data_IF_413522104092
#
_entry.id   IF_413522104092
#
_cell.length_a   1.000
_cell.length_b   1.000
_cell.length_c   1.000
_cell.angle_alpha   90.00
_cell.angle_beta   90.00
_cell.angle_gamma   90.00
#
_symmetry.space_group_name_H-M   'P 1'
#
loop_
_entity.id
_entity.type
_entity.pdbx_description
1 polymer ?
#
# COMPACT_ATOMS: atom_id res chain seq x y z
N UNK A 1 -0.29 -11.86 -13.35
CA UNK A 1 0.16 -10.63 -12.61
C UNK A 1 -1.02 -10.96 -11.31
N UNK A 2 -0.56 -10.59 -10.24
CA UNK A 2 -1.31 -10.19 -8.73
C UNK A 2 -2.66 -9.48 -8.84
N UNK A 3 -3.38 -10.06 -8.39
CA UNK A 3 -4.69 -8.83 -8.88
C UNK A 3 -4.60 -7.64 -7.47
N UNK A 4 -3.83 -7.01 -7.38
CA UNK A 4 -4.07 -5.98 -6.99
C UNK A 4 -3.10 -4.74 -8.10
N UNK A 5 -2.22 -5.70 -8.47
CA UNK A 5 -1.73 -4.92 -9.85
C UNK A 5 -2.68 -4.11 -10.97
N UNK A 6 -3.85 -5.15 -11.41
CA UNK A 6 -5.02 -5.12 -12.02
C UNK A 6 -5.58 -4.34 -11.35
N UNK A 7 -6.16 -4.38 -10.49
CA UNK A 7 -7.48 -3.61 -9.91
C UNK A 7 -6.63 -1.86 -9.84
N UNK A 8 -5.06 -1.91 -9.19
CA UNK A 8 -4.58 -0.15 -9.51
C UNK A 8 -4.53 0.16 -11.35
N UNK A 9 -4.83 -0.33 -12.01
CA UNK A 9 -5.01 -0.52 -12.97
C UNK A 9 -6.09 0.18 -14.25
N UNK A 10 -7.24 -0.39 -13.02
CA UNK A 10 -8.46 -0.60 -13.68
C UNK A 10 -8.74 0.54 -13.07
N UNK A 11 -8.51 1.17 -11.82
CA UNK A 11 -8.87 2.19 -11.13
C UNK A 11 -8.27 3.74 -11.99
N UNK A 12 -7.18 3.66 -12.75
CA UNK A 12 -6.75 4.12 -13.62
C UNK A 12 -5.82 5.05 -13.21
N UNK A 13 -4.93 4.07 -12.09
CA UNK A 13 -3.63 4.60 -12.18
C UNK A 13 -2.32 4.49 -12.97
N UNK A 14 -1.82 5.42 -13.03
CA UNK A 14 -0.61 5.67 -13.78
C UNK A 14 0.46 4.00 -14.48
N UNK A 15 0.89 3.73 -15.39
CA UNK A 15 1.31 2.63 -15.23
C UNK A 15 3.20 3.06 -14.78
N UNK A 16 3.73 4.09 -14.86
CA UNK A 16 4.69 4.42 -14.32
C UNK A 16 4.61 4.27 -12.87
N UNK A 17 3.30 4.64 -11.92
CA UNK A 17 3.13 4.56 -10.37
C UNK A 17 3.09 3.22 -10.52
N UNK A 18 1.76 2.21 -11.11
CA UNK A 18 1.80 0.73 -10.78
C UNK A 18 3.42 0.22 -11.20
N UNK A 19 4.24 0.79 -11.92
CA UNK A 19 5.77 -0.09 -11.74
C UNK A 19 7.06 0.83 -10.84
N UNK A 20 6.49 1.57 -10.11
CA UNK A 20 7.29 2.31 -9.07
C UNK A 20 6.57 1.75 -7.66
N UNK A 21 5.02 1.32 -8.13
CA UNK A 21 4.93 0.59 -6.46
C UNK A 21 5.39 -1.39 -6.22
N UNK A 22 5.41 -1.73 -7.79
CA UNK A 22 6.35 -2.98 -7.68
C UNK A 22 7.47 -2.86 -7.67
N UNK A 23 8.09 -2.20 -7.66
CA UNK A 23 10.04 -1.40 -7.63
C UNK A 23 10.47 -1.06 -6.41
N UNK A 24 9.20 -0.70 -5.37
CA UNK A 24 9.26 -0.08 -4.17
C UNK A 24 9.67 1.31 -4.18
N UNK A 25 10.31 1.69 -5.50
CA UNK A 25 10.38 3.20 -5.99
C UNK A 25 8.76 4.64 -5.62
N UNK A 26 9.75 5.67 -5.83
CA UNK A 26 8.72 6.48 -5.33
C UNK A 26 7.66 6.72 -6.20
N UNK A 27 6.38 7.49 -5.91
CA UNK A 27 5.35 7.78 -6.84
C UNK A 27 5.44 9.08 -7.37
N UNK A 28 4.65 9.20 -8.88
CA UNK A 28 4.87 10.71 -9.10
C UNK A 28 4.00 11.55 -8.74
N UNK A 29 2.65 11.24 -7.76
CA UNK A 29 1.96 11.80 -7.36
C UNK A 29 2.33 12.27 -6.25
N UNK A 30 2.70 13.32 -5.05
CA UNK A 30 2.98 13.10 -3.85
C UNK A 30 2.18 12.88 -2.90
N UNK A 31 1.11 13.09 -2.88
CA UNK A 31 -0.02 12.93 -1.74
C UNK A 31 0.00 11.14 -1.57
N UNK A 32 -0.20 10.48 -2.92
CA UNK A 32 -0.12 9.24 -2.91
C UNK A 32 1.16 8.79 -2.04
N UNK A 33 2.76 9.34 -3.02
CA UNK A 33 4.30 8.93 -2.53
C UNK A 33 3.95 9.23 -0.84
N UNK A 34 3.39 10.35 -0.13
CA UNK A 34 3.78 10.21 1.71
C UNK A 34 2.43 9.19 1.92
N UNK A 35 1.26 8.50 1.17
CA UNK A 35 0.79 7.25 2.02
C UNK A 35 1.33 5.85 1.79
N UNK A 36 2.30 5.68 0.98
CA UNK A 36 3.28 4.46 0.43
C UNK A 36 4.12 4.88 1.40
N UNK A 37 4.83 6.00 1.84
CA UNK A 37 5.86 6.29 2.79
C UNK A 37 5.60 5.63 4.34
N UNK A 38 4.05 6.56 4.24
CA UNK A 38 3.54 6.47 5.70
C UNK A 38 3.09 4.84 6.25
N UNK A 39 2.75 4.33 4.82
CA UNK A 39 2.16 2.95 4.98
C UNK A 39 3.52 1.76 4.99
N UNK A 40 4.87 2.33 4.62
CA UNK A 40 5.77 1.64 4.80
C UNK A 40 6.67 1.78 6.66
N UNK A 41 6.68 2.73 7.05
CA UNK A 41 6.65 3.69 8.23
C UNK A 41 6.25 2.46 9.47
N UNK A 42 4.56 2.38 8.96
CA UNK A 42 3.94 1.64 9.73
C UNK A 42 3.75 0.33 10.30
N UNK A 43 4.05 -0.53 8.73
CA UNK A 43 4.64 -1.80 9.08
C UNK A 43 6.10 -2.19 9.23
N UNK A 44 7.10 -1.19 9.17
CA UNK A 44 8.59 -1.68 9.68
C UNK A 44 8.33 -1.11 11.05
N UNK A 45 7.60 0.02 11.27
CA UNK A 45 7.98 0.49 12.68
C UNK A 45 6.76 -0.41 13.69
N UNK A 46 5.91 -1.89 12.82
CA UNK A 46 5.21 -2.79 14.11
C UNK A 46 3.65 -1.50 14.12
N UNK A 47 3.65 -0.12 13.84
CA UNK A 47 2.45 0.28 14.53
C UNK A 47 3.11 1.84 15.11
N UNK A 48 4.54 2.03 15.50
CA UNK A 48 5.33 2.85 15.49
C UNK A 48 5.72 4.05 14.33
N UNK A 49 5.20 4.80 14.10
CA UNK A 49 5.75 5.96 13.28
C UNK A 49 6.17 7.19 14.31
N UNK A 50 7.70 8.06 13.10
CA UNK A 50 8.25 8.70 13.97
C UNK A 50 7.39 9.93 13.56
N UNK A 51 7.62 11.21 14.63
CA UNK A 51 6.80 12.58 14.40
C UNK A 51 7.25 13.43 12.99
N UNK A 52 8.33 13.07 12.48
CA UNK A 52 8.74 13.25 11.23
C UNK A 52 7.85 12.63 9.64
N UNK A 53 7.99 11.02 9.84
CA UNK A 53 6.82 10.68 9.38
C UNK A 53 5.34 10.53 9.47
N UNK A 54 4.85 11.10 10.66
CA UNK A 54 2.94 11.44 10.82
C UNK A 54 3.23 12.72 9.85
N UNK A 55 4.16 13.97 10.68
CA UNK A 55 4.29 15.52 10.16
C UNK A 55 4.33 15.11 8.52
N UNK A 56 4.99 14.55 7.63
CA UNK A 56 5.10 14.09 6.26
C UNK A 56 3.63 13.52 5.99
N UNK A 57 2.81 12.65 6.16
CA UNK A 57 1.31 12.25 6.00
C UNK A 57 0.43 13.37 5.92
N UNK A 58 0.43 14.33 7.22
CA UNK A 58 -0.34 15.16 7.39
C UNK A 58 -0.29 16.50 6.41
N UNK A 59 0.77 16.80 5.98
CA UNK A 59 1.48 17.95 5.35
C UNK A 59 1.33 17.27 3.89
N UNK A 60 1.01 16.31 3.59
CA UNK A 60 0.46 15.81 2.00
C UNK A 60 -1.23 15.83 2.50
N UNK A 61 -2.03 16.58 3.07
CA UNK A 61 -3.33 16.59 3.13
C UNK A 61 -4.36 15.23 4.12
N UNK A 62 -3.55 14.44 4.39
CA UNK A 62 -4.17 13.17 5.22
C UNK A 62 -4.02 13.62 6.48
N UNK A 63 -5.15 12.08 7.14
CA UNK A 63 -5.29 12.88 8.68
C UNK A 63 -5.21 11.43 9.77
N UNK A 64 -5.77 11.58 10.63
CA UNK A 64 -5.93 10.67 11.70
C UNK A 64 -7.16 9.34 11.02
N UNK A 65 -8.18 9.91 10.14
CA UNK A 65 -8.89 8.97 9.75
C UNK A 65 -8.30 7.92 8.98
N UNK A 66 -7.53 9.20 8.13
CA UNK A 66 -7.11 7.92 6.66
C UNK A 66 -5.77 6.89 7.29
N UNK A 67 -5.07 7.61 7.97
CA UNK A 67 -4.01 6.73 9.23
C UNK A 67 -4.94 5.24 9.65
N UNK A 68 -5.90 5.37 10.52
CA UNK A 68 -6.43 4.47 11.08
C UNK A 68 -7.40 3.33 9.98
N UNK A 69 -7.86 4.31 8.38
CA UNK A 69 -8.13 3.44 7.19
C UNK A 69 -6.98 2.38 7.02
N UNK A 70 -5.50 3.04 6.74
CA UNK A 70 -4.15 2.48 6.90
C UNK A 70 -3.97 0.87 7.83
N UNK A 71 -4.22 1.43 9.13
CA UNK A 71 -3.84 -0.10 10.14
C UNK A 71 -5.06 -0.83 8.88
N UNK A 72 -6.03 -0.71 9.38
CA UNK A 72 -7.05 -1.74 8.67
C UNK A 72 -6.86 -2.39 7.77
N UNK A 73 -6.32 -1.70 6.25
CA UNK A 73 -6.00 -2.09 5.21
C UNK A 73 -4.84 -2.95 5.73
N UNK A 74 -3.78 -2.85 6.21
CA UNK A 74 -2.36 -3.83 6.38
C UNK A 74 -2.91 -4.73 7.75
N UNK A 75 -4.21 -4.44 7.88
CA UNK A 75 -4.65 -5.92 8.81
C UNK A 75 -5.13 -6.57 8.13
N UNK A 76 -6.01 -6.28 6.75
CA UNK A 76 -6.65 -7.15 5.89
C UNK A 76 -5.43 -8.02 5.39
N UNK A 77 -4.83 -6.54 4.33
CA UNK A 77 -3.67 -7.56 3.90
C UNK A 77 -2.27 -8.81 4.81
N UNK A 78 -2.49 -8.43 5.63
CA UNK A 78 -1.56 -9.27 6.86
C UNK A 78 -2.58 -10.95 6.63
N UNK A 79 -4.05 -10.74 6.67
CA UNK A 79 -4.38 -12.06 6.79
C UNK A 79 -4.30 -12.57 5.74
N UNK A 80 -5.18 -11.53 4.79
CA UNK A 80 -4.95 -12.38 2.74
C UNK A 80 -3.45 -12.77 2.59
N UNK A 81 -2.66 -11.92 2.54
CA UNK A 81 -1.33 -12.58 2.12
C UNK A 81 -1.04 -13.69 2.99
N UNK A 82 -1.05 -14.30 4.39
CA UNK A 82 -0.48 -15.12 5.05
C UNK A 82 -1.34 -15.95 4.69
N UNK A 83 -2.89 -15.87 4.77
CA UNK A 83 -3.42 -17.47 4.10
C UNK A 83 -3.40 -18.03 2.86
N UNK A 84 -3.26 -16.85 2.05
CA UNK A 84 -2.48 -17.54 0.69
C UNK A 84 -1.11 -18.16 0.57
N UNK A 85 -0.03 -17.73 1.50
CA UNK A 85 1.24 -18.51 1.51
C UNK A 85 1.11 -19.90 1.94
N UNK A 86 0.16 -19.63 3.33
CA UNK A 86 -0.39 -21.13 3.86
C UNK A 86 -0.78 -21.86 2.93
N UNK A 87 -1.85 -21.77 2.64
CA UNK A 87 -2.63 -22.80 1.85
C UNK A 87 -2.13 -22.95 0.13
N UNK A 88 -0.99 -21.98 -0.20
CA UNK A 88 -0.50 -22.33 -1.23
C UNK A 88 -1.36 -21.86 -2.45
N UNK A 89 -2.46 -20.86 -2.26
CA UNK A 89 -3.80 -20.64 -3.21
C UNK A 89 -2.92 -19.82 -4.91
N UNK A 90 -3.51 -20.43 -5.92
CA UNK A 90 -2.89 -20.42 -6.79
C UNK A 90 -3.05 -19.64 -7.78
N UNK A 91 -2.52 -18.71 -8.73
CA UNK A 91 -3.15 -17.65 -9.42
C UNK A 91 -4.21 -17.87 -10.33
N UNK A 92 -5.78 -17.19 -10.55
CA UNK A 92 -6.75 -17.31 -11.27
C UNK A 92 -6.56 -17.19 -12.49
N UNK A 93 -7.24 -17.84 -13.44
CA UNK A 93 -6.76 -17.82 -14.97
C UNK A 93 -6.92 -16.27 -15.49
N UNK A 94 -7.60 -15.82 -15.25
CA UNK A 94 -8.32 -14.01 -15.48
C UNK A 94 -7.08 -12.73 -14.95
N UNK A 95 -5.96 -13.76 -14.05
CA UNK A 95 -5.10 -12.85 -13.84
C UNK A 95 -3.85 -13.58 -14.00
N UNK A 96 -3.57 -14.17 -14.28
CA UNK A 96 -2.05 -15.32 -14.86
C UNK A 96 -1.36 -14.25 -15.78
#
# INVERSE_FOLDING_TARGET
MPWHTFLARDVGMSEEDVQALEAGRPLTDARLEALRCFTNALVDGRGHVSEEEWSAFVDAGWGHQQALEVVFAVGMKVMSNFTNALAGVPLDEAVK
#
